data_IF_107872656995
#
_entry.id   IF_107872656995
#
_cell.length_a   1.000
_cell.length_b   1.000
_cell.length_c   1.000
_cell.angle_alpha   90.00
_cell.angle_beta   90.00
_cell.angle_gamma   90.00
#
_symmetry.space_group_name_H-M   'P 1'
#
loop_
_entity.id
_entity.type
_entity.pdbx_description
1 polymer ?
#
# COMPACT_ATOMS: atom_id res chain seq x y z
N UNK A 1 -28.71 4.29 -0.91
CA UNK A 1 -27.91 4.47 0.06
C UNK A 1 -27.15 3.64 0.08
N UNK A 2 -26.88 2.22 0.83
CA UNK A 2 -26.47 1.43 0.91
C UNK A 2 -24.88 0.98 0.14
N UNK A 3 -25.54 0.99 -1.04
CA UNK A 3 -24.30 0.75 -1.98
C UNK A 3 -23.34 2.30 -1.98
N UNK A 4 -24.00 3.26 -2.14
CA UNK A 4 -22.93 4.57 -2.27
C UNK A 4 -21.38 4.70 -0.89
N UNK A 5 -22.14 3.57 0.35
CA UNK A 5 -21.76 3.81 1.59
C UNK A 5 -20.42 2.65 1.44
N UNK A 6 -21.45 1.45 0.78
CA UNK A 6 -20.06 0.26 0.59
C UNK A 6 -18.76 0.80 -0.37
N UNK A 7 -19.35 1.64 -1.51
CA UNK A 7 -18.48 2.17 -2.75
C UNK A 7 -17.23 2.93 -1.64
N UNK A 8 -17.75 3.79 -0.78
CA UNK A 8 -16.83 5.07 -0.50
C UNK A 8 -15.68 4.26 0.66
N UNK A 9 -16.53 2.97 1.68
CA UNK A 9 -15.77 2.66 2.35
C UNK A 9 -14.60 1.25 1.46
N UNK A 10 -15.00 0.65 0.50
CA UNK A 10 -13.78 0.33 -0.51
C UNK A 10 -12.92 1.32 -0.78
N UNK A 11 -13.61 2.45 -1.66
CA UNK A 11 -11.92 3.43 -2.08
C UNK A 11 -11.38 3.74 -0.38
N UNK A 12 -12.04 4.18 0.30
CA UNK A 12 -11.04 4.57 1.89
C UNK A 12 -10.02 3.42 1.94
N UNK A 13 -10.20 2.27 1.96
CA UNK A 13 -9.73 0.93 2.47
C UNK A 13 -8.23 1.08 1.20
N UNK A 14 -8.49 1.55 -0.37
CA UNK A 14 -7.34 1.18 -1.37
C UNK A 14 -6.53 2.46 -0.69
N UNK A 15 -7.32 3.68 -0.25
CA UNK A 15 -5.97 4.75 0.24
C UNK A 15 -5.70 4.33 1.08
N UNK A 16 -6.05 3.63 2.33
CA UNK A 16 -5.43 3.42 3.36
C UNK A 16 -4.41 2.09 2.98
N UNK A 17 -4.32 1.31 2.03
CA UNK A 17 -3.68 0.18 1.50
C UNK A 17 -3.86 -1.14 2.49
N UNK A 18 -5.30 -0.78 2.95
CA UNK A 18 -5.52 -2.40 3.88
C UNK A 18 -6.05 -3.55 3.19
N UNK A 19 -6.54 -3.19 1.85
CA UNK A 19 -6.58 -4.25 0.68
C UNK A 19 -5.65 -4.27 -0.04
N UNK A 20 -5.39 -5.62 -0.69
CA UNK A 20 -4.40 -5.60 -2.01
C UNK A 20 -5.35 -5.48 -3.15
N UNK A 21 -4.26 -5.08 -4.40
CA UNK A 21 -5.29 -5.18 -5.73
C UNK A 21 -6.15 -6.35 -5.93
N UNK A 22 -5.64 -7.46 -5.73
CA UNK A 22 -6.56 -8.49 -5.78
C UNK A 22 -7.95 -8.56 -5.20
N UNK A 23 -7.95 -8.60 -3.72
CA UNK A 23 -9.46 -7.86 -3.12
C UNK A 23 -9.56 -7.00 -3.48
N UNK A 24 -9.00 -5.70 -4.42
CA UNK A 24 -10.33 -4.81 -4.81
C UNK A 24 -10.89 -5.07 -6.27
N UNK A 25 -9.94 -5.77 -7.00
CA UNK A 25 -10.92 -6.55 -8.00
C UNK A 25 -11.77 -7.07 -7.73
N UNK A 26 -11.80 -8.10 -6.54
CA UNK A 26 -12.83 -8.91 -5.95
C UNK A 26 -14.07 -8.11 -5.41
N UNK A 27 -13.76 -6.98 -4.68
CA UNK A 27 -14.82 -6.25 -4.16
C UNK A 27 -15.21 -5.11 -5.15
N UNK A 28 -14.64 -4.67 -6.06
CA UNK A 28 -15.84 -4.30 -7.07
C UNK A 28 -16.56 -4.92 -7.92
N UNK A 29 -15.74 -6.23 -8.66
CA UNK A 29 -17.12 -7.84 -8.63
C UNK A 29 -18.36 -7.56 -7.66
N UNK A 30 -17.81 -7.76 -6.66
CA UNK A 30 -18.69 -8.00 -5.56
C UNK A 30 -20.01 -7.05 -5.56
N UNK A 31 -19.58 -5.98 -5.51
CA UNK A 31 -20.63 -4.35 -5.50
C UNK A 31 -21.31 -4.79 -6.72
N UNK A 32 -20.50 -4.89 -8.11
CA UNK A 32 -21.10 -5.02 -9.16
C UNK A 32 -22.22 -6.18 -9.28
N UNK A 33 -22.07 -6.86 -8.75
CA UNK A 33 -22.99 -8.19 -8.73
C UNK A 33 -24.39 -7.84 -8.02
N UNK A 34 -23.61 -7.16 -6.61
CA UNK A 34 -25.18 -6.84 -5.84
C UNK A 34 -26.10 -5.69 -6.14
N UNK A 35 -25.29 -4.69 -7.28
CA UNK A 35 -26.13 -3.65 -7.20
C UNK A 35 -26.26 -2.74 -8.29
N UNK A 36 -25.59 -3.82 -9.41
CA UNK A 36 -25.29 -3.00 -11.01
C UNK A 36 -24.38 -2.63 -10.87
N UNK A 37 -24.08 -1.95 -12.51
CA UNK A 37 -23.55 -1.08 -12.77
C UNK A 37 -23.65 0.48 -12.00
N UNK A 38 -24.49 0.71 -12.06
CA UNK A 38 -25.02 2.06 -10.59
C UNK A 38 -24.15 2.34 -9.67
N UNK A 39 -23.95 1.02 -8.95
CA UNK A 39 -23.06 1.84 -8.18
C UNK A 39 -22.09 2.65 -8.14
N UNK A 40 -21.14 2.32 -9.13
CA UNK A 40 -20.14 3.16 -9.76
C UNK A 40 -20.54 4.72 -10.24
N UNK A 41 -19.67 5.46 -9.78
CA UNK A 41 -19.76 7.13 -10.71
C UNK A 41 -19.65 7.00 -12.17
N UNK A 42 -20.59 7.76 -12.77
CA UNK A 42 -20.74 7.42 -14.53
C UNK A 42 -19.15 8.60 -14.51
N UNK A 43 -18.77 9.16 -14.16
CA UNK A 43 -17.70 10.36 -14.22
C UNK A 43 -16.70 9.53 -15.22
N UNK A 44 -16.26 9.92 -16.09
CA UNK A 44 -15.11 9.49 -16.96
C UNK A 44 -13.87 9.90 -15.99
N UNK A 45 -13.00 8.86 -16.21
CA UNK A 45 -11.28 9.04 -15.51
C UNK A 45 -10.79 8.75 -16.48
N UNK A 46 -9.55 9.69 -16.79
CA UNK A 46 -8.48 9.60 -17.65
C UNK A 46 -6.94 9.32 -16.67
N UNK A 47 -6.88 7.97 -16.64
CA UNK A 47 -5.90 7.70 -15.94
C UNK A 47 -4.20 8.22 -16.68
N UNK A 48 -3.60 8.85 -15.63
CA UNK A 48 -2.31 9.44 -15.93
C UNK A 48 -1.10 8.35 -16.40
N UNK A 49 -0.48 7.98 -17.61
CA UNK A 49 0.45 7.64 -17.55
C UNK A 49 1.61 7.74 -16.72
N UNK A 50 1.93 6.38 -16.39
CA UNK A 50 3.64 6.58 -15.50
C UNK A 50 4.83 7.00 -16.25
N UNK A 51 5.59 7.48 -15.03
CA UNK A 51 6.08 6.76 -13.31
C UNK A 51 4.39 7.83 -12.71
N UNK A 52 4.07 7.24 -11.81
CA UNK A 52 3.69 7.96 -10.95
C UNK A 52 4.13 8.14 -9.61
N UNK A 53 3.09 9.46 -8.93
CA UNK A 53 3.64 10.18 -7.53
C UNK A 53 3.01 9.90 -6.34
N UNK A 54 3.51 10.45 -5.84
CA UNK A 54 2.76 10.63 -4.54
C UNK A 54 1.93 11.98 -4.39
N UNK A 55 1.79 12.61 -5.46
CA UNK A 55 1.69 14.18 -5.66
C UNK A 55 -0.01 13.58 -6.64
N UNK A 56 0.62 12.44 -7.17
CA UNK A 56 -0.27 12.36 -8.53
C UNK A 56 -1.56 11.63 -7.58
N UNK A 57 -0.97 10.69 -6.47
CA UNK A 57 -2.06 9.65 -5.52
C UNK A 57 -2.73 10.69 -4.55
N UNK A 58 -2.09 11.88 -4.50
CA UNK A 58 -3.25 12.83 -3.87
C UNK A 58 -3.78 13.60 -4.48
N UNK A 59 -3.98 13.50 -5.74
CA UNK A 59 -4.65 14.47 -6.56
C UNK A 59 -6.22 13.23 -7.17
N UNK A 60 -5.72 11.83 -7.41
CA UNK A 60 -6.59 11.06 -6.72
C UNK A 60 -7.59 10.97 -5.62
N UNK A 61 -6.78 11.43 -4.58
CA UNK A 61 -7.77 11.42 -3.49
C UNK A 61 -8.27 12.57 -3.70
N UNK A 62 -8.00 14.27 -3.65
CA UNK A 62 -9.35 14.79 -4.22
C UNK A 62 -10.36 14.91 -4.88
N UNK A 63 -10.15 14.18 -6.11
CA UNK A 63 -10.92 13.31 -7.34
C UNK A 63 -12.13 12.53 -6.17
N UNK A 64 -11.60 11.87 -5.81
CA UNK A 64 -12.72 11.09 -4.75
C UNK A 64 -13.26 11.68 -3.78
N UNK A 65 -12.70 12.94 -3.07
CA UNK A 65 -13.77 13.37 -3.03
C UNK A 65 -14.49 14.37 -3.06
N UNK A 66 -14.28 14.81 -4.36
CA UNK A 66 -14.88 15.51 -5.13
C UNK A 66 -16.44 14.75 -6.10
N UNK A 67 -16.33 13.58 -5.93
CA UNK A 67 -17.11 12.22 -6.38
C UNK A 67 -16.97 11.23 -6.94
N UNK A 68 -15.94 11.36 -7.47
CA UNK A 68 -15.23 10.15 -8.51
C UNK A 68 -14.49 8.89 -7.76
N UNK A 69 -15.36 7.85 -8.65
CA UNK A 69 -15.92 6.78 -8.10
C UNK A 69 -16.61 5.81 -8.89
N UNK A 70 -15.83 5.38 -10.32
CA UNK A 70 -16.18 5.12 -11.34
C UNK A 70 -15.13 3.92 -11.16
N UNK A 71 -15.58 2.34 -11.39
CA UNK A 71 -14.91 1.22 -11.79
C UNK A 71 -13.30 1.15 -11.85
N UNK A 72 -12.83 2.04 -13.11
CA UNK A 72 -11.64 2.35 -13.83
C UNK A 72 -10.81 2.86 -12.25
N UNK A 73 -11.37 4.14 -12.09
CA UNK A 73 -11.01 5.15 -11.08
C UNK A 73 -10.28 4.07 -9.65
N UNK A 74 -11.18 3.25 -9.44
CA UNK A 74 -10.96 2.62 -7.96
C UNK A 74 -9.87 1.74 -8.08
N UNK A 75 -9.94 0.86 -9.53
CA UNK A 75 -8.71 -0.19 -10.11
C UNK A 75 -7.47 0.96 -9.88
N UNK A 76 -7.67 2.10 -10.61
CA UNK A 76 -6.28 2.68 -10.81
C UNK A 76 -6.07 3.19 -9.48
N UNK A 77 -6.26 3.34 -8.70
CA UNK A 77 -5.75 3.97 -7.32
C UNK A 77 -5.46 3.21 -6.54
N UNK A 78 -5.76 1.96 -6.72
CA UNK A 78 -5.26 0.44 -6.35
C UNK A 78 -3.65 0.39 -6.91
N UNK A 79 -3.81 0.36 -8.52
CA UNK A 79 -2.60 0.46 -9.21
C UNK A 79 -1.34 0.83 -8.67
N UNK A 80 -1.75 2.49 -8.80
CA UNK A 80 -1.04 3.55 -8.29
C UNK A 80 -0.44 3.29 -6.51
N UNK A 81 -1.25 2.97 -5.78
CA UNK A 81 -0.67 2.47 -4.40
C UNK A 81 0.27 1.40 -4.42
N UNK A 82 -0.35 0.32 -4.83
CA UNK A 82 0.23 -0.89 -5.30
C UNK A 82 2.36 -0.46 -5.37
N UNK A 83 1.99 0.02 -6.85
CA UNK A 83 3.19 0.69 -7.33
C UNK A 83 3.91 1.75 -6.52
N UNK A 84 3.34 2.25 -5.66
CA UNK A 84 4.17 3.39 -4.96
C UNK A 84 4.60 2.62 -3.68
N UNK A 85 3.93 1.69 -3.29
CA UNK A 85 4.03 0.99 -2.32
C UNK A 85 5.34 -0.28 -2.03
N UNK A 86 5.83 -0.46 -3.29
CA UNK A 86 6.59 -1.73 -4.06
C UNK A 86 8.18 -0.98 -3.77
N UNK A 87 8.04 0.46 -4.33
CA UNK A 87 9.08 1.12 -4.39
C UNK A 87 10.03 1.94 -2.91
N UNK A 88 8.65 1.61 -1.88
CA UNK A 88 9.15 2.01 -0.31
C UNK A 88 9.51 1.19 0.41
N UNK A 89 9.25 0.09 -0.45
CA UNK A 89 9.50 -1.32 0.80
C UNK A 89 11.07 -1.68 0.57
N UNK A 90 11.77 -1.42 -1.08
CA UNK A 90 13.21 -1.84 -1.17
C UNK A 90 14.07 -0.85 -0.36
N UNK A 91 13.91 0.40 0.02
CA UNK A 91 14.76 1.18 1.11
C UNK A 91 14.31 0.90 2.63
N UNK A 92 13.02 0.44 2.72
CA UNK A 92 12.96 0.07 4.73
C UNK A 92 13.63 -1.49 4.86
N UNK A 93 13.38 -2.38 4.04
CA UNK A 93 14.07 -4.16 3.97
C UNK A 93 15.51 -4.04 4.90
N UNK A 94 15.96 -3.21 4.01
CA UNK A 94 17.69 -3.21 4.37
C UNK A 94 17.71 -2.40 5.71
N UNK A 95 17.48 -1.23 6.04
CA UNK A 95 17.46 -1.09 7.50
C UNK A 95 17.62 -2.23 8.71
N UNK A 96 16.46 -2.76 8.34
CA UNK A 96 15.93 -4.00 9.64
C UNK A 96 17.14 -4.92 9.39
N UNK A 97 17.67 -5.56 8.64
CA UNK A 97 18.79 -6.43 8.33
C UNK A 97 19.88 -5.61 8.60
N UNK A 98 20.34 -4.45 8.59
CA UNK A 98 21.30 -3.69 9.05
C UNK A 98 21.57 -4.13 10.36
N UNK A 99 20.56 -3.38 11.22
CA UNK A 99 20.09 -3.29 12.46
C UNK A 99 21.20 -4.96 13.23
N UNK A 100 20.01 -5.57 12.65
CA UNK A 100 20.31 -7.12 13.77
C UNK A 100 21.66 -7.60 13.16
N UNK A 101 22.37 -7.58 12.01
CA UNK A 101 23.41 -7.72 11.55
C UNK A 101 25.04 -7.41 12.57
N UNK A 102 24.53 -5.67 12.93
CA UNK A 102 25.43 -5.29 13.72
C UNK A 102 25.67 -5.63 15.46
N UNK A 103 24.18 -6.26 15.86
CA UNK A 103 23.90 -6.57 16.69
C UNK A 103 24.69 -7.78 17.23
N UNK A 104 24.45 -8.83 16.39
CA UNK A 104 25.11 -10.07 15.82
C UNK A 104 26.82 -10.28 16.14
N UNK A 105 27.41 -9.37 15.23
CA UNK A 105 28.67 -8.97 15.26
C UNK A 105 29.29 -8.33 16.86
N UNK A 106 28.54 -7.08 17.72
CA UNK A 106 29.01 -7.12 18.56
C UNK A 106 28.70 -8.01 19.79
N UNK A 107 27.72 -9.26 19.87
CA UNK A 107 27.83 -9.70 20.59
C UNK A 107 28.88 -10.57 21.04
N UNK A 108 29.39 -11.56 19.61
CA UNK A 108 30.59 -12.39 19.40
C UNK A 108 31.98 -11.36 19.28
N UNK A 109 32.14 -10.12 19.33
CA UNK A 109 33.27 -9.11 20.01
C UNK A 109 32.97 -9.49 21.31
N UNK A 110 32.11 -9.10 21.88
CA UNK A 110 32.13 -9.14 23.60
C UNK A 110 32.27 -10.64 24.16
N UNK A 111 31.82 -11.83 23.42
CA UNK A 111 32.27 -13.37 23.99
C UNK A 111 33.77 -13.71 23.73
N UNK A 112 34.40 -12.96 22.51
CA UNK A 112 35.98 -13.28 22.68
C UNK A 112 37.17 -12.31 23.44
N UNK A 113 36.30 -11.39 23.30
CA UNK A 113 37.12 -10.53 24.58
C UNK A 113 37.10 -11.41 26.00
N UNK A 114 35.55 -11.94 26.93
CA UNK A 114 35.61 -11.85 27.91
C UNK A 114 36.03 -13.50 28.25
N UNK A 115 35.87 -13.96 27.10
CA UNK A 115 36.99 -15.59 26.70
C UNK A 115 38.66 -15.60 26.91
N UNK A 116 39.30 -14.58 25.90
CA UNK A 116 40.11 -14.03 26.33
C UNK A 116 40.84 -13.73 27.23
N UNK A 117 39.57 -12.58 28.04
CA UNK A 117 40.19 -12.20 29.71
C UNK A 117 40.14 -13.69 30.50
N UNK A 118 38.98 -14.00 30.14
CA UNK A 118 39.15 -15.82 31.45
C UNK A 118 40.51 -16.51 31.25
N UNK A 119 41.08 -16.36 30.16
CA UNK A 119 42.08 -17.21 29.77
C UNK A 119 43.33 -16.63 30.51
N UNK A 120 43.51 -15.68 30.54
CA UNK A 120 44.34 -14.63 30.97
C UNK A 120 44.89 -14.52 32.25
N UNK A 121 44.27 -14.55 32.54
CA UNK A 121 44.34 -15.13 34.44
C UNK A 121 44.42 -15.99 35.17
#
# INVERSE_FOLDING_TARGET
MKALEERKALIKKVFEGSISLEEVKNEVKRLERQYGEDVFSPLSFIPQERPWTVEYLNQLENLSLAGAGSKEFILHIAEVKQELSKGRNKKSRNKNILMVATVLIFLIVACFLITTFLFKK
#
